data_IF_865495386164
#
_entry.id   IF_865495386164
#
_cell.length_a   1.000
_cell.length_b   1.000
_cell.length_c   1.000
_cell.angle_alpha   90.00
_cell.angle_beta   90.00
_cell.angle_gamma   90.00
#
_symmetry.space_group_name_H-M   'P 1'
#
loop_
_entity.id
_entity.type
_entity.pdbx_description
1 polymer ?
#
# COMPACT_ATOMS: atom_id res chain seq x y z
N UNK A 1 5.29 33.51 -26.65
CA UNK A 1 5.32 31.61 -26.63
C UNK A 1 6.19 31.16 -26.03
N UNK A 2 7.71 31.33 -25.99
CA UNK A 2 9.01 30.23 -25.63
C UNK A 2 8.88 30.31 -23.78
N UNK A 3 8.55 31.30 -23.33
CA UNK A 3 8.43 30.75 -21.67
C UNK A 3 7.62 29.98 -21.05
N UNK A 4 6.58 29.15 -21.76
CA UNK A 4 5.49 28.59 -21.28
C UNK A 4 6.15 26.89 -21.32
N UNK A 5 7.23 27.21 -22.29
CA UNK A 5 6.92 25.49 -22.92
C UNK A 5 8.38 24.68 -22.25
N UNK A 6 9.13 25.79 -21.77
CA UNK A 6 10.34 25.31 -20.72
C UNK A 6 9.88 25.54 -19.33
N UNK A 7 9.14 25.77 -18.77
CA UNK A 7 8.49 25.68 -17.75
C UNK A 7 7.84 24.48 -17.43
N UNK A 8 7.09 23.58 -18.48
CA UNK A 8 6.45 22.62 -18.21
C UNK A 8 7.18 21.20 -18.59
N UNK A 9 8.62 21.65 -19.15
CA UNK A 9 9.65 20.76 -19.42
C UNK A 9 10.62 20.42 -18.15
N UNK A 10 10.48 21.16 -17.25
CA UNK A 10 11.30 21.34 -16.10
C UNK A 10 10.37 20.68 -14.69
N UNK A 11 8.85 20.60 -15.05
CA UNK A 11 7.79 20.06 -14.15
C UNK A 11 7.80 18.44 -14.67
N UNK A 12 7.79 17.86 -16.11
CA UNK A 12 7.85 17.19 -16.25
C UNK A 12 8.97 15.85 -16.19
N UNK A 13 10.04 16.90 -16.14
CA UNK A 13 11.72 16.01 -15.44
C UNK A 13 11.24 15.48 -14.11
N UNK A 14 10.90 16.63 -13.05
CA UNK A 14 10.21 16.39 -11.90
C UNK A 14 9.17 15.43 -11.15
N UNK A 15 8.57 15.13 -12.34
CA UNK A 15 7.26 14.29 -12.07
C UNK A 15 7.80 12.80 -12.87
N UNK A 16 8.69 12.66 -13.42
CA UNK A 16 9.78 11.43 -13.77
C UNK A 16 10.29 10.98 -13.20
N UNK A 17 11.51 12.02 -12.01
CA UNK A 17 12.04 12.00 -11.22
C UNK A 17 11.60 10.83 -9.70
N UNK A 18 10.35 11.52 -9.66
CA UNK A 18 9.44 11.10 -8.53
C UNK A 18 9.21 9.80 -9.16
N UNK A 19 8.42 9.44 -10.21
CA UNK A 19 8.33 8.10 -10.55
C UNK A 19 8.83 7.10 -10.50
N UNK A 20 9.91 7.64 -10.79
CA UNK A 20 11.40 6.57 -10.95
C UNK A 20 11.87 6.11 -9.31
N UNK A 21 11.82 6.97 -8.34
CA UNK A 21 11.68 6.93 -7.11
C UNK A 21 10.87 5.84 -6.02
N UNK A 22 9.90 5.88 -6.71
CA UNK A 22 8.67 4.91 -5.96
C UNK A 22 8.86 3.34 -6.57
N UNK A 23 10.18 2.95 -7.30
CA UNK A 23 10.31 2.05 -7.74
C UNK A 23 11.13 0.58 -7.28
N UNK A 24 11.32 1.26 -6.07
CA UNK A 24 12.05 0.05 -4.89
C UNK A 24 11.10 -0.43 -4.46
N UNK A 25 10.93 -1.91 -5.43
CA UNK A 25 10.45 -3.19 -5.27
C UNK A 25 10.87 -3.87 -4.05
N UNK A 26 10.56 -3.79 -3.15
CA UNK A 26 10.96 -4.41 -1.62
C UNK A 26 11.17 -5.98 -1.45
N UNK A 27 11.97 -6.41 -2.22
CA UNK A 27 12.12 -7.88 -2.22
C UNK A 27 12.41 -8.49 -0.78
N UNK A 28 11.38 -8.94 -0.56
CA UNK A 28 10.78 -9.57 0.42
C UNK A 28 11.54 -10.99 0.34
N UNK A 29 12.47 -11.31 2.14
CA UNK A 29 13.41 -12.42 1.56
C UNK A 29 12.74 -13.73 1.71
N UNK A 30 10.89 -13.93 2.26
CA UNK A 30 10.28 -15.24 3.12
C UNK A 30 9.57 -15.60 2.15
N UNK A 31 9.13 -15.21 0.77
CA UNK A 31 7.86 -15.17 0.04
C UNK A 31 8.62 -15.92 -1.54
N UNK A 32 9.80 -16.41 -1.23
CA UNK A 32 10.34 -17.09 -2.58
C UNK A 32 9.76 -18.00 -2.51
N UNK A 33 9.28 -19.10 -2.96
CA UNK A 33 8.84 -20.54 -3.60
C UNK A 33 7.28 -20.58 -2.77
N UNK A 34 6.83 -19.45 -2.20
CA UNK A 34 5.48 -19.51 -1.15
C UNK A 34 4.39 -19.01 -2.29
N UNK A 35 3.28 -20.24 -2.23
CA UNK A 35 1.78 -19.90 -3.07
C UNK A 35 1.27 -18.54 -3.42
N UNK A 36 1.55 -17.84 -2.13
CA UNK A 36 0.67 -16.50 -2.23
C UNK A 36 2.01 -15.54 -2.58
N UNK A 37 3.04 -15.96 -2.93
CA UNK A 37 4.21 -14.83 -4.02
C UNK A 37 3.73 -13.67 -3.91
N UNK A 38 2.62 -14.52 -5.54
CA UNK A 38 2.10 -13.01 -6.79
C UNK A 38 1.27 -12.03 -5.98
N UNK A 39 0.48 -13.02 -5.00
CA UNK A 39 -0.95 -12.46 -4.28
C UNK A 39 0.02 -10.89 -3.41
N UNK A 40 1.19 -11.07 -2.60
CA UNK A 40 1.56 -10.29 -1.79
C UNK A 40 2.12 -9.41 -2.68
N UNK A 41 3.00 -9.52 -3.39
CA UNK A 41 3.23 -8.59 -4.25
C UNK A 41 2.26 -7.49 -4.95
N UNK A 42 1.30 -7.85 -5.33
CA UNK A 42 0.01 -7.44 -6.40
C UNK A 42 -0.46 -6.69 -4.95
N UNK A 43 -0.70 -6.89 -4.04
CA UNK A 43 -1.26 -5.90 -2.99
C UNK A 43 -0.36 -5.15 -2.33
N UNK A 44 1.00 -5.43 -2.11
CA UNK A 44 2.05 -4.07 -2.32
C UNK A 44 2.05 -3.49 -3.39
N UNK A 45 2.14 -3.68 -4.04
CA UNK A 45 1.81 -2.69 -5.57
C UNK A 45 0.41 -1.87 -5.58
N UNK A 46 0.09 -2.04 -4.90
CA UNK A 46 -1.88 -1.34 -4.67
C UNK A 46 -1.65 -0.65 -3.61
N UNK A 47 -0.15 -0.64 -2.58
CA UNK A 47 0.09 0.07 -1.19
C UNK A 47 -1.33 -0.44 -0.50
N UNK A 48 -1.48 -1.56 -0.24
CA UNK A 48 -2.78 -2.44 0.57
C UNK A 48 -1.95 -3.12 1.50
N UNK A 49 -1.27 -3.69 1.96
CA UNK A 49 0.12 -4.64 2.45
C UNK A 49 1.56 -3.30 2.47
N UNK A 50 2.29 -3.71 3.87
CA UNK A 50 4.01 -3.73 3.34
C UNK A 50 4.81 -4.24 4.03
N UNK A 51 5.87 -5.31 4.08
CA UNK A 51 6.82 -6.22 4.58
C UNK A 51 7.04 -5.50 5.79
N UNK A 52 7.67 -6.17 6.72
CA UNK A 52 8.48 -5.32 7.96
C UNK A 52 9.85 -4.93 7.66
N UNK A 53 10.32 -4.19 8.86
CA UNK A 53 11.95 -3.40 8.37
C UNK A 53 12.65 -4.42 8.26
N UNK A 54 12.54 -5.75 8.43
CA UNK A 54 13.27 -6.78 8.58
C UNK A 54 13.28 -7.69 7.04
N UNK A 55 12.38 -7.02 6.60
CA UNK A 55 12.96 -7.42 4.84
C UNK A 55 11.95 -9.00 4.50
N UNK A 56 10.92 -8.95 5.62
CA UNK A 56 10.15 -9.87 5.30
C UNK A 56 8.36 -9.83 5.32
N UNK A 57 7.73 -10.40 5.05
CA UNK A 57 6.32 -10.15 5.00
C UNK A 57 5.47 -11.59 6.35
N UNK A 58 6.49 -12.61 6.80
CA UNK A 58 5.64 -13.49 6.87
C UNK A 58 4.38 -14.14 6.72
N UNK A 59 4.61 -14.56 5.40
CA UNK A 59 2.89 -15.22 5.18
C UNK A 59 2.08 -16.26 5.81
N UNK A 60 3.20 -16.96 6.39
CA UNK A 60 2.33 -18.25 7.31
C UNK A 60 1.81 -17.54 8.84
N UNK A 61 2.05 -16.30 8.82
CA UNK A 61 1.50 -15.82 10.67
C UNK A 61 0.41 -15.28 10.37
N UNK A 62 -0.23 -15.79 11.60
CA UNK A 62 -1.86 -15.53 11.41
C UNK A 62 -2.21 -13.87 11.96
N UNK A 63 -2.97 -13.58 10.45
CA UNK A 63 -3.30 -11.97 11.18
C UNK A 63 -4.92 -11.94 11.60
N UNK A 64 -5.12 -10.67 12.17
CA UNK A 64 -6.45 -10.67 13.11
C UNK A 64 -7.52 -10.18 12.19
N UNK A 65 -8.92 -10.20 12.98
CA UNK A 65 -10.12 -9.52 11.63
C UNK A 65 -9.95 -8.49 11.15
N UNK A 66 -9.19 -7.56 12.39
CA UNK A 66 -9.04 -6.07 11.84
C UNK A 66 -7.71 -5.66 10.82
N UNK A 67 -6.88 -6.17 10.87
CA UNK A 67 -5.73 -6.12 10.19
C UNK A 67 -6.35 -6.73 8.78
N UNK A 68 -7.10 -8.01 8.55
CA UNK A 68 -7.54 -8.54 7.35
C UNK A 68 -8.60 -7.69 6.63
N UNK A 69 -9.62 -6.70 7.53
CA UNK A 69 -10.42 -5.47 7.50
C UNK A 69 -9.68 -4.26 6.61
N UNK A 70 -8.63 -3.95 7.14
CA UNK A 70 -7.68 -2.73 7.02
C UNK A 70 -7.31 -3.13 5.41
N UNK A 71 -6.42 -4.35 5.01
CA UNK A 71 -6.20 -4.99 3.90
C UNK A 71 -6.87 -4.80 3.05
N UNK A 72 -8.29 -5.14 3.22
CA UNK A 72 -9.66 -4.63 2.43
C UNK A 72 -9.94 -3.44 1.63
N UNK A 73 -9.78 -2.53 2.96
CA UNK A 73 -10.18 -1.03 2.79
C UNK A 73 -9.27 -0.71 2.22
N UNK A 74 -8.01 -0.82 2.54
CA UNK A 74 -7.33 -0.65 1.14
C UNK A 74 -7.35 -0.84 -0.57
N UNK A 75 -7.04 -2.02 -0.48
CA UNK A 75 -7.25 -2.45 -1.49
C UNK A 75 -8.19 -2.37 -2.47
N UNK A 76 -9.47 -1.90 -1.92
CA UNK A 76 -10.95 -1.66 -2.62
C UNK A 76 -10.86 -0.14 -2.98
N UNK A 77 -9.96 0.49 -2.04
CA UNK A 77 -10.15 1.67 -2.09
C UNK A 77 -10.98 2.71 -1.47
N UNK A 78 -11.91 1.65 -0.22
CA UNK A 78 -13.36 1.96 0.23
C UNK A 78 -12.90 3.53 0.86
N UNK A 79 -14.08 4.29 0.70
CA UNK A 79 -14.24 5.33 1.91
C UNK A 79 -14.93 5.07 2.31
N UNK A 80 -14.54 5.84 3.99
CA UNK A 80 -15.87 5.75 4.97
C UNK A 80 -17.15 6.29 4.96
N UNK A 81 -17.95 5.02 5.24
CA UNK A 81 -19.26 5.55 5.07
C UNK A 81 -19.66 5.71 6.69
N UNK A 82 -20.78 6.84 6.81
CA UNK A 82 -21.69 7.04 7.75
C UNK A 82 -22.49 5.53 8.28
N UNK A 83 -22.62 4.96 9.45
CA UNK A 83 -23.27 3.93 9.51
C UNK A 83 -23.36 3.84 11.35
N UNK A 84 -23.95 2.42 11.68
CA UNK A 84 -23.93 1.96 12.93
C UNK A 84 -22.79 1.61 13.07
N UNK A 85 -22.49 1.82 14.67
CA UNK A 85 -21.02 1.66 15.29
C UNK A 85 -21.16 0.58 15.98
N UNK A 86 -20.47 -0.47 16.07
CA UNK A 86 -20.42 -1.71 16.78
C UNK A 86 -19.94 -1.20 18.38
N UNK A 87 -20.44 -1.22 19.62
CA UNK A 87 -19.80 -0.87 20.95
C UNK A 87 -18.63 -1.18 20.99
N UNK A 88 -17.92 -2.20 20.56
CA UNK A 88 -16.73 -2.91 20.42
C UNK A 88 -15.52 -2.43 19.89
N UNK A 89 -15.61 -1.65 18.86
CA UNK A 89 -15.09 -0.93 18.00
C UNK A 89 -14.57 1.00 17.90
N UNK A 90 -15.55 1.52 19.37
CA UNK A 90 -15.64 2.57 19.45
C UNK A 90 -13.93 3.58 19.31
N UNK A 91 -13.21 2.92 20.50
CA UNK A 91 -11.89 3.03 20.11
C UNK A 91 -10.65 2.06 20.20
N UNK A 92 -10.80 1.72 18.58
CA UNK A 92 -9.80 0.81 18.12
C UNK A 92 -8.86 1.60 16.81
N UNK A 93 -7.80 1.04 16.82
CA UNK A 93 -6.63 1.81 15.54
C UNK A 93 -6.98 1.48 14.73
N UNK A 94 -8.11 0.57 14.49
CA UNK A 94 -8.18 0.02 12.79
C UNK A 94 -9.12 0.87 12.24
N UNK A 95 -9.58 2.24 12.84
CA UNK A 95 -10.74 3.22 12.34
C UNK A 95 -10.24 4.38 11.49
N UNK A 96 -8.73 5.02 11.55
CA UNK A 96 -8.20 5.63 10.95
C UNK A 96 -7.25 5.43 10.07
#
# INVERSE_FOLDING_TARGET
MSALIAVIASEKEKYEELAEETKHEVELTDIHGHWAKENIQQLMSMRAINGYSDGTFKPDYPITRAEFVSILVRALNLKERSGVIFSDTKNHWHRT
#
